data_IF_186379195155
#
_entry.id   IF_186379195155
#
_cell.length_a   1.000
_cell.length_b   1.000
_cell.length_c   1.000
_cell.angle_alpha   90.00
_cell.angle_beta   90.00
_cell.angle_gamma   90.00
#
_symmetry.space_group_name_H-M   'P 1'
#
loop_
_entity.id
_entity.type
_entity.pdbx_description
1 polymer ?
#
# COMPACT_ATOMS: atom_id res chain seq x y z
N UNK A 1 14.78 -14.88 -2.71
CA UNK A 1 15.10 -14.34 -1.05
C UNK A 1 15.53 -15.19 -0.17
N UNK A 2 16.08 -15.20 0.94
CA UNK A 2 17.18 -16.13 1.76
C UNK A 2 15.73 -15.99 3.01
N UNK A 3 15.41 -16.89 3.47
CA UNK A 3 14.01 -17.06 4.55
C UNK A 3 14.81 -15.91 6.26
N UNK A 4 15.82 -15.63 6.27
CA UNK A 4 16.61 -14.63 7.15
C UNK A 4 16.19 -13.21 6.52
N UNK A 5 16.11 -12.84 5.78
CA UNK A 5 15.36 -11.66 5.17
C UNK A 5 14.18 -11.51 4.94
N UNK A 6 13.43 -12.41 4.24
CA UNK A 6 12.32 -12.24 4.74
C UNK A 6 11.42 -11.93 6.42
N UNK A 7 12.41 -12.76 7.05
CA UNK A 7 12.22 -12.76 8.51
C UNK A 7 11.94 -11.12 8.88
N UNK A 8 13.08 -10.46 7.96
CA UNK A 8 13.45 -9.22 8.67
C UNK A 8 13.06 -8.40 8.00
N UNK A 9 12.02 -8.60 6.78
CA UNK A 9 10.71 -7.73 6.37
C UNK A 9 10.02 -7.76 6.96
N UNK A 10 9.51 -9.18 7.30
CA UNK A 10 8.40 -9.11 8.21
C UNK A 10 8.03 -8.35 9.49
N UNK A 11 8.97 -8.28 9.97
CA UNK A 11 9.39 -7.82 11.87
C UNK A 11 9.31 -6.12 11.33
N UNK A 12 9.59 -5.62 10.89
CA UNK A 12 9.67 -4.44 9.97
C UNK A 12 8.52 -3.67 9.88
N UNK A 13 7.82 -4.78 8.88
CA UNK A 13 6.03 -4.51 8.34
C UNK A 13 5.15 -4.55 10.15
N UNK A 14 5.69 -5.76 10.71
CA UNK A 14 4.54 -5.53 11.78
C UNK A 14 4.92 -4.47 13.20
N UNK A 15 6.05 -4.36 12.72
CA UNK A 15 6.23 -3.04 13.89
C UNK A 15 5.87 -1.65 13.20
N UNK A 16 5.85 -1.36 12.04
CA UNK A 16 5.65 -0.37 11.46
C UNK A 16 4.06 -0.23 11.70
N UNK A 17 3.34 -1.22 11.54
CA UNK A 17 2.41 -1.56 11.27
C UNK A 17 1.67 -1.59 12.97
N UNK A 18 2.81 -1.45 14.15
CA UNK A 18 2.14 -1.43 15.14
C UNK A 18 1.27 -2.52 15.81
N UNK A 19 2.04 -3.58 15.73
CA UNK A 19 1.19 -4.75 15.64
C UNK A 19 1.98 -5.47 16.76
N UNK A 20 1.53 -5.97 17.73
CA UNK A 20 1.78 -6.77 18.49
C UNK A 20 1.27 -8.37 18.21
N UNK A 21 2.19 -9.26 17.61
CA UNK A 21 1.83 -10.67 17.29
C UNK A 21 2.13 -11.46 18.50
N UNK A 22 1.02 -12.43 18.70
CA UNK A 22 1.46 -13.64 19.65
C UNK A 22 2.24 -14.61 19.56
N UNK A 23 3.09 -15.19 20.21
CA UNK A 23 4.07 -15.75 20.12
C UNK A 23 3.49 -17.11 19.43
N UNK A 24 2.45 -17.26 20.07
CA UNK A 24 2.03 -19.05 19.30
C UNK A 24 1.90 -18.75 17.99
N UNK A 25 1.69 -17.51 17.38
CA UNK A 25 1.09 -17.18 16.47
C UNK A 25 1.96 -16.76 15.03
N UNK A 26 2.95 -16.58 15.40
CA UNK A 26 4.34 -16.09 15.05
C UNK A 26 4.84 -16.76 13.50
N UNK A 27 4.94 -18.14 13.98
CA UNK A 27 5.06 -18.96 12.70
C UNK A 27 4.74 -19.07 11.68
N UNK A 28 3.09 -18.77 11.91
CA UNK A 28 1.80 -19.32 11.06
C UNK A 28 1.85 -17.65 10.08
N UNK A 29 2.17 -17.01 11.36
CA UNK A 29 1.59 -15.42 10.56
C UNK A 29 3.41 -14.97 9.40
N UNK A 30 4.70 -15.34 9.36
CA UNK A 30 5.61 -15.29 8.88
C UNK A 30 5.57 -16.45 7.73
N UNK A 31 4.40 -17.32 8.11
CA UNK A 31 4.24 -18.06 6.61
C UNK A 31 2.87 -17.68 5.76
N UNK A 32 1.98 -17.36 6.62
CA UNK A 32 0.79 -16.27 5.47
C UNK A 32 1.51 -15.56 5.08
N UNK A 33 3.04 -14.44 5.52
CA UNK A 33 3.40 -13.23 4.76
C UNK A 33 4.04 -14.11 3.30
N UNK A 34 4.85 -15.44 3.90
CA UNK A 34 5.58 -15.93 2.39
C UNK A 34 4.69 -16.18 1.17
N UNK A 35 3.11 -16.56 1.69
CA UNK A 35 1.93 -16.86 0.79
C UNK A 35 1.77 -15.08 -0.09
N UNK A 36 1.62 -14.11 0.86
CA UNK A 36 1.18 -12.88 0.45
C UNK A 36 2.55 -12.29 -0.56
N UNK A 37 3.73 -12.32 -0.28
CA UNK A 37 4.53 -12.39 -1.14
C UNK A 37 4.14 -12.76 -2.73
N UNK A 38 4.55 -14.32 -2.62
CA UNK A 38 3.78 -15.26 -3.96
C UNK A 38 2.34 -14.74 -4.63
N UNK A 39 1.59 -13.98 -3.87
CA UNK A 39 0.33 -13.91 -4.66
C UNK A 39 0.71 -12.24 -5.10
N UNK A 40 1.50 -11.87 -4.44
CA UNK A 40 1.71 -10.42 -5.11
C UNK A 40 2.30 -9.85 -6.09
N UNK A 41 3.29 -11.17 -6.35
CA UNK A 41 3.82 -11.30 -7.56
C UNK A 41 3.63 -11.30 -8.30
N UNK A 42 2.31 -12.42 -8.39
CA UNK A 42 1.19 -12.51 -9.46
C UNK A 42 0.81 -11.08 -9.89
N UNK A 43 0.07 -10.56 -9.37
CA UNK A 43 -0.48 -9.19 -9.49
C UNK A 43 0.50 -8.55 -9.81
N UNK A 44 1.47 -8.24 -9.78
CA UNK A 44 2.60 -7.44 -10.15
C UNK A 44 3.25 -7.87 -11.74
N UNK A 45 3.15 -8.99 -11.97
CA UNK A 45 3.64 -9.15 -13.12
C UNK A 45 2.94 -9.10 -14.73
N UNK A 46 2.07 -8.57 -14.51
CA UNK A 46 0.95 -8.13 -15.23
C UNK A 46 1.49 -6.93 -15.81
N UNK A 47 1.53 -6.38 -17.20
CA UNK A 47 1.77 -5.25 -17.57
C UNK A 47 0.78 -4.40 -17.47
N UNK A 48 1.35 -3.00 -16.79
CA UNK A 48 0.30 -2.08 -16.33
C UNK A 48 0.70 -0.49 -17.13
N UNK A 49 0.12 -0.51 -18.32
CA UNK A 49 0.63 0.60 -18.70
C UNK A 49 0.24 2.15 -18.49
N UNK A 50 0.59 3.48 -18.47
CA UNK A 50 0.30 4.40 -17.58
C UNK A 50 -0.56 4.64 -17.84
N UNK A 51 -1.62 4.59 -18.73
CA UNK A 51 -2.88 4.81 -19.05
C UNK A 51 -3.88 3.95 -17.90
N UNK A 52 -3.14 2.85 -17.70
CA UNK A 52 -4.39 1.86 -16.59
C UNK A 52 -4.65 2.95 -15.36
N UNK A 53 -4.99 4.14 -15.09
CA UNK A 53 -5.49 4.62 -13.59
C UNK A 53 -6.05 3.61 -12.83
N UNK A 54 -5.39 4.16 -11.66
CA UNK A 54 -6.01 3.41 -10.03
C UNK A 54 -7.67 2.95 -10.29
N UNK A 55 -8.37 2.03 -9.85
CA UNK A 55 -9.63 1.52 -9.65
C UNK A 55 -9.89 2.75 -8.34
N UNK A 56 -11.16 3.34 -8.22
CA UNK A 56 -11.55 4.49 -7.40
C UNK A 56 -10.76 6.12 -7.19
N UNK A 57 -9.79 6.35 -8.81
CA UNK A 57 -9.88 7.76 -9.11
C UNK A 57 -10.77 8.37 -8.75
N UNK A 58 -10.71 9.77 -8.51
CA UNK A 58 -10.97 10.48 -7.98
C UNK A 58 -11.17 11.59 -9.21
N UNK A 59 -12.65 12.51 -9.66
CA UNK A 59 -12.30 13.03 -10.85
C UNK A 59 -13.29 14.57 -10.06
N UNK A 60 -12.10 15.35 -10.05
CA UNK A 60 -12.67 17.02 -9.93
C UNK A 60 -13.09 17.44 -10.96
N UNK A 61 -14.71 17.77 -11.22
CA UNK A 61 -14.90 17.94 -12.14
C UNK A 61 -15.36 19.40 -12.47
N UNK A 62 -15.40 20.35 -11.20
CA UNK A 62 -14.93 21.97 -11.69
C UNK A 62 -13.71 22.45 -10.76
N UNK A 63 -13.63 23.34 -10.53
CA UNK A 63 -12.28 24.09 -10.17
C UNK A 63 -12.84 25.71 -9.87
N UNK A 64 -14.03 25.82 -9.12
CA UNK A 64 -14.11 27.69 -8.58
C UNK A 64 -13.10 28.16 -7.84
N UNK A 65 -12.28 28.86 -8.97
CA UNK A 65 -11.86 29.99 -8.09
C UNK A 65 -12.52 30.75 -7.38
N UNK A 66 -12.18 31.42 -6.27
CA UNK A 66 -13.30 32.12 -5.12
C UNK A 66 -11.63 33.20 -5.73
N UNK A 67 -12.52 34.62 -6.49
CA UNK A 67 -11.79 35.55 -6.66
C UNK A 67 -12.37 36.82 -5.53
N UNK A 68 -12.02 36.88 -3.97
CA UNK A 68 -12.21 37.95 -3.49
C UNK A 68 -12.32 39.30 -3.94
N UNK A 69 -13.58 39.65 -4.46
CA UNK A 69 -13.92 40.87 -4.92
C UNK A 69 -13.43 42.08 -3.98
N UNK A 70 -12.44 42.67 -5.01
CA UNK A 70 -11.46 43.70 -4.84
C UNK A 70 -12.60 44.73 -4.22
N UNK A 71 -13.23 45.11 -2.96
CA UNK A 71 -13.69 46.55 -2.89
C UNK A 71 -12.93 47.33 -3.66
N UNK A 72 -13.27 48.14 -4.56
CA UNK A 72 -13.02 49.18 -5.39
C UNK A 72 -14.12 50.05 -5.83
N UNK A 73 -14.69 51.18 -5.18
CA UNK A 73 -15.01 52.34 -5.12
C UNK A 73 -16.26 52.66 -4.09
#
# INVERSE_FOLDING_TARGET
MDDAAIKQQYDAIVARAGLSIPADREATMVDTYKDILKWSRIVRNRPRPASLEPSNAYFLATVTRVVDGEKGA
#
